data_IF_761130767649
#
_entry.id   IF_761130767649
#
_cell.length_a   1.000
_cell.length_b   1.000
_cell.length_c   1.000
_cell.angle_alpha   90.00
_cell.angle_beta   90.00
_cell.angle_gamma   90.00
#
_symmetry.space_group_name_H-M   'P 1'
#
loop_
_entity.id
_entity.type
_entity.pdbx_description
1 polymer ?
#
# COMPACT_ATOMS: atom_id res chain seq x y z
N UNK A 1 -5.71 -8.56 -11.21
CA UNK A 1 -5.51 -8.92 -9.92
C UNK A 1 -5.08 -7.71 -8.92
N UNK A 2 -4.69 -7.79 -7.62
CA UNK A 2 -4.42 -6.26 -6.81
C UNK A 2 -3.48 -7.10 -5.85
N UNK A 3 -2.43 -6.91 -5.41
CA UNK A 3 -1.56 -7.33 -4.04
C UNK A 3 -2.17 -6.52 -2.79
N UNK A 4 -2.74 -7.47 -1.59
CA UNK A 4 -2.75 -6.83 -0.59
C UNK A 4 -1.88 -6.80 0.48
N UNK A 5 -1.56 -5.95 1.26
CA UNK A 5 -0.12 -5.58 1.74
C UNK A 5 -0.59 -5.30 3.42
N UNK A 6 -0.61 -6.06 4.72
CA UNK A 6 -0.74 -5.65 6.11
C UNK A 6 -0.21 -5.58 6.80
N UNK A 7 1.34 -5.69 6.68
CA UNK A 7 2.46 -5.94 7.58
C UNK A 7 3.23 -4.49 7.46
N UNK A 8 3.92 -4.31 8.66
CA UNK A 8 4.63 -3.00 8.85
C UNK A 8 5.82 -3.26 8.27
N UNK A 9 6.56 -2.13 7.12
CA UNK A 9 7.40 -2.11 6.42
C UNK A 9 8.42 -1.74 7.23
N UNK A 10 8.09 -1.42 8.28
CA UNK A 10 9.65 -1.21 9.41
C UNK A 10 9.77 -2.32 9.84
N UNK A 11 9.46 -3.23 10.41
CA UNK A 11 9.51 -4.66 10.85
C UNK A 11 10.00 -5.97 10.10
N UNK A 12 9.46 -6.05 8.94
CA UNK A 12 9.71 -7.14 8.19
C UNK A 12 10.27 -6.69 6.34
N UNK A 13 10.83 -7.45 5.51
CA UNK A 13 11.24 -6.95 4.04
C UNK A 13 10.28 -7.52 3.43
N UNK A 14 9.20 -7.54 3.78
CA UNK A 14 7.92 -8.19 2.97
C UNK A 14 7.42 -7.18 1.99
N UNK A 15 7.67 -5.61 2.45
CA UNK A 15 7.44 -4.78 1.07
C UNK A 15 7.78 -4.74 -0.46
N UNK A 16 9.53 -5.10 0.48
CA UNK A 16 10.74 -5.09 -0.45
C UNK A 16 10.49 -5.64 -1.33
N UNK A 17 10.23 -7.11 -1.02
CA UNK A 17 10.01 -8.34 -1.64
C UNK A 17 9.12 -7.99 -2.75
N UNK A 18 7.80 -7.76 -2.22
CA UNK A 18 6.61 -7.39 -3.09
C UNK A 18 6.81 -6.89 -4.38
N UNK A 19 8.05 -5.40 -3.86
CA UNK A 19 8.04 -4.37 -4.79
C UNK A 19 8.68 -4.96 -5.85
N UNK A 20 9.58 -5.79 -5.51
CA UNK A 20 10.95 -6.28 -6.78
C UNK A 20 9.25 -7.82 -7.73
N UNK A 21 8.92 -8.08 -6.98
CA UNK A 21 8.15 -9.40 -7.49
C UNK A 21 7.25 -8.69 -8.64
N UNK A 22 6.33 -7.53 -8.16
CA UNK A 22 5.17 -7.36 -8.87
C UNK A 22 5.62 -6.75 -9.80
N UNK A 23 4.86 -7.50 -11.20
CA UNK A 23 4.96 -6.90 -12.23
C UNK A 23 4.30 -5.22 -12.53
N UNK A 24 4.56 -5.02 -13.53
CA UNK A 24 5.02 -3.54 -13.46
C UNK A 24 3.36 -3.11 -13.99
N UNK A 25 2.49 -2.11 -13.56
CA UNK A 25 0.77 -2.21 -13.61
C UNK A 25 0.21 -2.71 -12.61
N UNK A 26 0.81 -3.51 -11.52
CA UNK A 26 -0.09 -4.13 -10.95
C UNK A 26 -0.34 -3.22 -9.66
N UNK A 27 -1.83 -3.06 -9.32
CA UNK A 27 -2.22 -2.36 -8.07
C UNK A 27 -2.11 -3.27 -7.11
N UNK A 28 -1.33 -2.27 -6.18
CA UNK A 28 -1.42 -2.84 -4.27
C UNK A 28 -1.84 -1.86 -3.38
N UNK A 29 -2.67 -2.65 -2.69
CA UNK A 29 -4.11 -1.94 -1.21
C UNK A 29 -2.88 -1.98 -0.15
N UNK A 30 -2.91 -0.93 0.81
CA UNK A 30 -2.01 -1.18 1.70
C UNK A 30 -3.35 -1.16 2.74
N UNK A 31 -3.54 -1.37 3.97
CA UNK A 31 -4.37 -1.85 4.81
C UNK A 31 -3.83 -2.10 5.91
N UNK A 32 -4.28 -2.06 7.25
CA UNK A 32 -3.88 -2.48 8.48
C UNK A 32 -2.20 -1.69 8.68
N UNK A 33 -1.46 -2.56 9.05
CA UNK A 33 -0.47 -2.11 9.30
C UNK A 33 0.64 -1.68 7.94
N UNK A 34 -0.17 -2.02 6.80
CA UNK A 34 0.89 -1.54 5.28
C UNK A 34 0.49 -0.33 5.49
N UNK A 35 -0.31 0.48 5.71
CA UNK A 35 -0.56 1.76 5.86
C UNK A 35 0.72 2.46 5.70
N UNK A 36 1.70 2.16 7.12
CA UNK A 36 2.83 2.72 7.30
C UNK A 36 3.34 3.10 6.21
N UNK A 37 3.66 2.02 5.15
CA UNK A 37 4.41 1.99 3.70
C UNK A 37 4.16 3.03 2.70
N UNK A 38 2.84 4.00 3.20
CA UNK A 38 2.48 5.23 3.13
C UNK A 38 3.01 6.76 3.29
N UNK A 39 3.48 6.20 4.99
CA UNK A 39 3.88 7.67 5.34
C UNK A 39 5.20 8.15 4.80
N UNK A 40 5.29 9.62 4.82
CA UNK A 40 6.21 10.42 4.41
C UNK A 40 7.52 9.75 5.56
N UNK A 41 8.42 10.35 5.56
CA UNK A 41 9.76 10.29 5.95
C UNK A 41 10.19 9.17 6.62
N UNK A 42 9.79 7.93 5.98
CA UNK A 42 10.37 6.81 6.99
C UNK A 42 11.51 6.16 6.03
N UNK A 43 11.56 4.84 6.55
CA UNK A 43 13.47 4.21 6.05
C UNK A 43 12.46 4.00 4.63
N UNK A 44 11.23 3.33 4.31
CA UNK A 44 11.07 2.97 3.08
C UNK A 44 10.63 3.99 2.36
N UNK A 45 10.39 5.42 2.31
CA UNK A 45 9.60 6.32 1.84
C UNK A 45 10.03 6.73 0.33
N UNK A 46 11.60 5.98 0.50
CA UNK A 46 12.19 6.71 -1.35
C UNK A 46 11.68 5.67 -2.20
N UNK A 47 11.66 3.85 -1.80
CA UNK A 47 11.18 3.29 -1.85
C UNK A 47 10.04 3.04 -3.01
N UNK A 48 9.00 3.56 -1.64
CA UNK A 48 7.60 3.60 -1.82
C UNK A 48 7.24 4.86 -3.36
N UNK A 49 8.29 5.83 -3.06
CA UNK A 49 8.12 7.19 -4.06
C UNK A 49 8.49 5.96 -5.39
N UNK A 50 9.58 5.93 -5.77
CA UNK A 50 9.92 4.89 -6.91
C UNK A 50 8.42 4.00 -7.39
N UNK A 51 8.22 3.34 -6.52
CA UNK A 51 6.59 2.56 -6.92
C UNK A 51 5.53 2.53 -7.27
N UNK A 52 4.88 4.42 -6.79
CA UNK A 52 4.09 4.83 -7.32
C UNK A 52 4.28 5.08 -9.05
N UNK A 53 5.25 5.32 -9.22
CA UNK A 53 5.44 5.63 -10.70
C UNK A 53 5.02 4.47 -11.65
N UNK A 54 5.57 3.06 -11.00
CA UNK A 54 5.01 2.09 -11.82
C UNK A 54 3.93 0.88 -11.39
N UNK A 55 3.26 1.22 -10.23
CA UNK A 55 2.02 0.64 -9.68
C UNK A 55 1.00 1.68 -9.27
N UNK A 56 -0.41 1.41 -9.33
CA UNK A 56 -1.89 2.03 -8.80
C UNK A 56 -1.34 1.34 -7.12
N UNK A 57 -0.85 2.69 -6.28
CA UNK A 57 -1.00 1.88 -4.74
C UNK A 57 -2.48 2.81 -3.92
N UNK A 58 -2.82 2.00 -3.26
CA UNK A 58 -4.09 2.47 -2.67
C UNK A 58 -3.76 2.33 -1.25
N UNK A 59 -4.64 3.27 -0.57
CA UNK A 59 -4.31 3.23 1.08
C UNK A 59 -5.58 3.39 1.80
N UNK A 60 -5.73 2.14 2.96
CA UNK A 60 -7.40 2.83 3.69
C UNK A 60 -7.03 3.51 4.52
N UNK A 61 -7.89 4.75 4.24
CA UNK A 61 -8.37 6.17 5.47
C UNK A 61 -8.79 5.63 6.74
N UNK A 62 -9.49 4.67 6.78
CA UNK A 62 -9.58 4.58 8.19
C UNK A 62 -8.20 3.71 9.09
N UNK A 63 -7.69 3.07 8.31
CA UNK A 63 -6.27 2.57 8.82
C UNK A 63 -5.14 3.67 8.84
N UNK A 64 -4.93 4.33 8.00
CA UNK A 64 -4.05 5.91 8.37
C UNK A 64 -4.61 6.79 9.51
N UNK A 65 -5.92 6.78 9.67
CA UNK A 65 -6.35 7.44 10.83
C UNK A 65 -6.20 6.90 12.29
N UNK A 66 -6.40 5.66 12.29
CA UNK A 66 -6.35 5.06 13.58
C UNK A 66 -4.48 4.98 13.60
N UNK A 67 -3.33 5.19 13.07
CA UNK A 67 -2.36 5.27 13.63
C UNK A 67 -1.69 6.51 13.36
N UNK A 68 -2.43 7.62 13.01
CA UNK A 68 -2.43 9.22 13.19
C UNK A 68 -1.50 9.47 11.86
N UNK A 69 -1.55 8.78 10.58
CA UNK A 69 -0.67 9.53 10.17
C UNK A 69 -1.39 10.13 8.85
N UNK A 70 -0.42 11.24 8.63
CA UNK A 70 -1.09 12.56 7.75
C UNK A 70 -0.51 13.04 6.91
N UNK A 71 0.89 12.48 6.85
CA UNK A 71 1.78 13.22 5.76
C UNK A 71 1.82 11.67 4.29
N UNK A 72 1.33 11.95 3.50
CA UNK A 72 1.15 10.29 2.64
C UNK A 72 1.89 11.21 1.67
N UNK A 73 3.19 10.24 1.11
CA UNK A 73 3.50 10.24 -0.50
C UNK A 73 2.78 10.23 -1.48
N UNK A 74 3.26 11.05 -2.05
CA UNK A 74 2.30 11.82 -3.36
C UNK A 74 1.99 10.65 -4.23
N UNK A 75 1.09 10.27 -5.27
CA UNK A 75 0.83 9.67 -5.71
C UNK A 75 -0.01 8.21 -5.17
N UNK A 76 -0.09 8.62 -4.11
CA UNK A 76 -0.67 7.14 -3.37
C UNK A 76 -2.28 7.82 -3.50
N UNK A 77 -3.17 6.72 -3.77
CA UNK A 77 -4.28 7.12 -3.69
C UNK A 77 -5.48 6.48 -2.90
N UNK A 78 -5.98 7.33 -1.86
CA UNK A 78 -6.72 7.42 -0.52
C UNK A 78 -8.13 6.69 -1.18
N UNK A 79 -8.37 5.80 -0.08
CA UNK A 79 -9.53 4.73 -0.20
C UNK A 79 -10.36 4.70 1.08
N UNK A 80 -11.29 4.63 1.37
CA UNK A 80 -12.52 4.06 2.85
C UNK A 80 -12.58 2.70 2.60
N UNK A 81 -13.34 2.12 3.40
CA UNK A 81 -14.05 0.44 3.50
C UNK A 81 -14.58 0.00 1.75
N UNK A 82 -15.47 1.27 1.56
CA UNK A 82 -16.32 0.99 0.75
C UNK A 82 -15.62 1.10 -0.97
N UNK A 83 -14.47 1.84 -0.81
CA UNK A 83 -13.50 1.49 -1.96
C UNK A 83 -12.92 0.47 -1.83
N UNK A 84 -12.38 0.18 -0.78
CA UNK A 84 -11.71 -1.14 -0.34
C UNK A 84 -12.28 -2.64 -1.13
N UNK A 85 -13.33 -2.51 -0.28
CA UNK A 85 -14.20 -3.74 -1.03
C UNK A 85 -14.20 -3.50 -2.60
N UNK A 86 -14.86 -2.65 -3.30
CA UNK A 86 -14.95 -2.32 -4.47
C UNK A 86 -13.33 -2.98 -5.29
N UNK A 87 -12.54 -2.18 -4.63
CA UNK A 87 -11.00 -2.93 -5.11
C UNK A 87 -11.26 -4.47 -5.41
N UNK A 88 -11.78 -5.25 -4.10
CA UNK A 88 -11.35 -6.88 -4.07
C UNK A 88 -12.22 -7.26 -4.49
N UNK A 89 -13.23 -6.82 -4.74
CA UNK A 89 -14.59 -7.73 -5.77
C UNK A 89 -14.37 -7.29 -7.09
N UNK A 90 -13.40 -6.12 -7.59
CA UNK A 90 -13.49 -5.90 -8.77
C UNK A 90 -12.18 -6.27 -9.52
N UNK A 91 -11.12 -6.94 -8.49
CA UNK A 91 -9.99 -7.01 -8.95
C UNK A 91 -9.81 -8.55 -8.28
N UNK A 92 -8.78 -9.39 -8.74
CA UNK A 92 -8.35 -10.58 -8.15
C UNK A 92 -7.49 -10.24 -6.80
N UNK A 93 -7.86 -10.94 -5.83
CA UNK A 93 -7.08 -9.90 -4.74
C UNK A 93 -6.08 -11.32 -4.96
N UNK A 94 -4.74 -10.76 -4.00
CA UNK A 94 -3.52 -12.40 -3.87
C UNK A 94 -3.30 -11.21 -2.35
N UNK A 95 -3.33 -12.03 -1.24
CA UNK A 95 -2.54 -11.41 -0.16
C UNK A 95 -0.93 -11.50 -0.45
N UNK A 96 -0.86 -10.79 0.43
CA UNK A 96 0.86 -10.68 0.55
C UNK A 96 1.21 -10.99 1.72
N UNK A 97 1.90 -11.93 2.19
CA UNK A 97 1.87 -12.54 3.27
C UNK A 97 3.43 -13.52 3.73
#
# INVERSE_FOLDING_TARGET
>A
MIFLFNQSPLTTKKLDTLLKVAPAGTPILLYEDGVLSAKQGTAVSAQVTEAVKNHPIYAVTPDLDARGIKSIIPGIQLVDYDGFVGLVEKENPIPWI
#
